data_IF_278352313009
#
_entry.id   IF_278352313009
#
_cell.length_a   1.000
_cell.length_b   1.000
_cell.length_c   1.000
_cell.angle_alpha   90.00
_cell.angle_beta   90.00
_cell.angle_gamma   90.00
#
_symmetry.space_group_name_H-M   'P 1'
#
loop_
_entity.id
_entity.type
_entity.pdbx_description
1 polymer ?
#
# COMPACT_ATOMS: atom_id res chain seq x y z
N UNK A 1 -9.08 -2.84 -2.31
CA UNK A 1 -8.05 -4.50 -2.50
C UNK A 1 -9.35 -5.23 -2.74
N UNK A 2 -8.49 -6.37 -3.09
CA UNK A 2 -9.48 -7.59 -3.96
C UNK A 2 -9.41 -8.88 -2.41
N UNK A 3 -8.50 -8.53 -1.85
CA UNK A 3 -7.96 -9.91 -0.77
C UNK A 3 -8.46 -9.83 0.79
N UNK A 4 -9.71 -9.37 1.00
CA UNK A 4 -9.95 -9.08 2.17
C UNK A 4 -9.59 -10.04 3.61
N UNK A 5 -9.12 -11.22 2.99
CA UNK A 5 -8.48 -12.60 4.17
C UNK A 5 -7.48 -11.99 4.31
N UNK A 6 -6.24 -11.54 3.24
CA UNK A 6 -5.17 -11.04 3.49
C UNK A 6 -4.99 -9.65 4.12
N UNK A 7 -6.07 -8.91 4.54
CA UNK A 7 -6.25 -7.62 5.29
C UNK A 7 -6.42 -8.40 6.72
N UNK A 8 -7.12 -9.19 6.92
CA UNK A 8 -7.34 -9.96 8.24
C UNK A 8 -6.01 -10.53 8.52
N UNK A 9 -4.94 -11.71 8.23
CA UNK A 9 -4.30 -11.63 8.41
C UNK A 9 -3.24 -11.01 9.06
N UNK A 10 -3.01 -9.68 8.35
CA UNK A 10 -2.02 -8.74 8.69
C UNK A 10 -2.65 -8.24 10.27
N UNK A 11 -3.94 -8.04 10.09
CA UNK A 11 -4.50 -7.36 11.62
C UNK A 11 -4.01 -8.76 12.71
N UNK A 12 -4.21 -9.93 12.51
CA UNK A 12 -4.36 -10.61 13.44
C UNK A 12 -2.48 -10.87 13.85
N UNK A 13 -1.33 -11.17 12.65
CA UNK A 13 -0.14 -11.16 12.56
C UNK A 13 -0.38 -9.68 13.59
N UNK A 14 -0.73 -9.02 13.55
CA UNK A 14 -0.14 -7.36 14.23
C UNK A 14 -0.23 -7.68 15.90
N UNK A 15 -1.46 -8.18 15.72
CA UNK A 15 -1.57 -8.44 17.50
C UNK A 15 -0.85 -9.70 17.91
N UNK A 16 -0.29 -10.69 17.12
CA UNK A 16 0.71 -11.67 18.00
C UNK A 16 2.25 -11.08 17.51
N UNK A 17 2.52 -9.38 17.02
CA UNK A 17 3.34 -9.16 16.74
C UNK A 17 4.15 -9.60 16.08
N UNK A 18 3.46 -9.89 14.58
CA UNK A 18 3.98 -10.79 13.72
C UNK A 18 5.38 -11.70 13.93
N UNK A 19 4.19 -12.67 14.72
CA UNK A 19 5.35 -14.19 15.01
C UNK A 19 4.78 -15.03 14.24
N UNK A 20 3.87 -15.71 13.54
CA UNK A 20 3.47 -16.21 12.54
C UNK A 20 4.00 -16.06 11.09
N UNK A 21 4.42 -14.45 10.83
CA UNK A 21 4.82 -14.31 9.58
C UNK A 21 6.52 -14.86 9.95
N UNK A 22 7.10 -14.65 10.69
CA UNK A 22 8.43 -14.73 11.22
C UNK A 22 8.81 -15.91 10.85
N UNK A 23 7.90 -17.02 11.15
CA UNK A 23 8.20 -18.26 10.97
C UNK A 23 7.85 -18.41 9.76
N UNK A 24 7.02 -17.83 8.88
CA UNK A 24 6.92 -18.03 7.20
C UNK A 24 7.68 -17.67 6.23
N UNK A 25 8.59 -18.64 5.57
CA UNK A 25 9.20 -18.41 4.27
C UNK A 25 8.73 -17.86 3.07
N UNK A 26 7.26 -18.73 3.38
CA UNK A 26 6.16 -18.39 2.57
C UNK A 26 5.46 -16.98 2.38
N UNK A 27 5.97 -16.34 2.99
CA UNK A 27 5.22 -14.79 3.47
C UNK A 27 5.97 -14.10 2.45
N UNK A 28 7.22 -13.93 3.15
CA UNK A 28 8.24 -13.54 1.87
C UNK A 28 8.26 -13.74 1.10
N UNK A 29 8.05 -14.73 0.90
CA UNK A 29 7.97 -15.46 -1.07
C UNK A 29 6.78 -14.42 -1.59
N UNK A 30 5.76 -14.32 -0.77
CA UNK A 30 4.49 -13.45 -1.59
C UNK A 30 5.10 -12.22 -1.83
N UNK A 31 5.69 -11.42 -0.98
CA UNK A 31 5.97 -10.02 -1.26
C UNK A 31 6.93 -9.70 -2.13
N UNK A 32 8.25 -10.59 -1.85
CA UNK A 32 9.03 -10.39 -2.81
C UNK A 32 9.32 -10.17 -4.14
N UNK A 33 8.20 -10.37 -5.27
CA UNK A 33 8.19 -10.38 -6.43
C UNK A 33 7.52 -8.77 -6.85
N UNK A 34 6.29 -8.41 -5.53
CA UNK A 34 6.02 -7.23 -5.39
C UNK A 34 6.82 -6.16 -5.52
N UNK A 35 7.72 -6.30 -4.50
CA UNK A 35 8.87 -5.61 -4.00
C UNK A 35 10.07 -5.31 -5.84
N UNK A 36 10.04 -6.24 -5.89
CA UNK A 36 11.41 -6.43 -7.40
C UNK A 36 10.71 -5.56 -8.37
N UNK A 37 9.10 -5.54 -8.70
CA UNK A 37 8.13 -4.85 -9.63
C UNK A 37 8.74 -3.44 -9.39
N UNK A 38 8.25 -3.39 -8.04
CA UNK A 38 8.57 -1.81 -7.86
C UNK A 38 10.03 -1.22 -7.66
N UNK A 39 10.86 -2.13 -7.41
CA UNK A 39 12.25 -1.78 -7.15
C UNK A 39 12.32 -1.18 -9.34
N UNK A 40 12.11 -1.96 -10.04
CA UNK A 40 12.68 -2.28 -11.68
C UNK A 40 11.49 -0.74 -12.06
N UNK A 41 10.97 -0.51 -11.69
CA UNK A 41 9.70 0.78 -11.89
C UNK A 41 10.97 2.09 -11.83
N UNK A 42 11.01 2.02 -10.19
CA UNK A 42 11.89 3.15 -10.01
C UNK A 42 13.40 3.08 -10.38
N UNK A 43 13.67 2.21 -10.24
CA UNK A 43 15.45 2.44 -11.43
C UNK A 43 15.39 2.70 -12.78
N UNK A 44 13.82 2.01 -13.48
CA UNK A 44 13.78 2.95 -14.62
C UNK A 44 13.47 4.39 -14.63
N UNK A 45 12.83 4.65 -13.85
CA UNK A 45 12.28 6.10 -13.74
C UNK A 45 13.25 7.12 -13.34
N UNK A 46 14.31 6.57 -12.55
CA UNK A 46 15.50 6.94 -12.13
C UNK A 46 16.21 7.35 -13.35
N UNK A 47 16.61 6.02 -14.34
CA UNK A 47 17.58 6.56 -15.93
C UNK A 47 17.33 6.99 -16.71
N UNK A 48 15.93 7.64 -16.43
CA UNK A 48 14.86 8.43 -17.23
C UNK A 48 14.60 9.82 -16.87
N UNK A 49 15.59 9.85 -15.60
CA UNK A 49 15.90 11.35 -14.78
C UNK A 49 14.31 11.88 -14.49
N UNK A 50 12.99 11.05 -14.52
CA UNK A 50 12.15 11.35 -14.20
C UNK A 50 11.32 10.97 -12.46
N UNK A 51 12.32 9.99 -11.85
CA UNK A 51 12.32 9.83 -10.69
C UNK A 51 13.62 10.32 -9.45
N UNK A 52 13.30 11.07 -8.49
CA UNK A 52 14.39 11.14 -7.14
C UNK A 52 15.21 9.60 -7.36
N UNK A 53 16.59 9.88 -7.04
CA UNK A 53 17.46 8.79 -6.12
C UNK A 53 16.98 8.68 -5.18
N UNK A 54 17.17 7.76 -4.46
CA UNK A 54 17.41 6.86 -3.27
C UNK A 54 16.21 6.52 -2.53
N UNK A 55 14.79 6.39 -3.69
CA UNK A 55 13.48 5.98 -2.88
C UNK A 55 13.68 4.35 -2.87
N UNK A 56 13.61 4.09 -1.37
CA UNK A 56 13.76 2.86 -1.05
C UNK A 56 12.19 1.52 -1.78
N UNK A 57 12.66 1.02 -2.40
CA UNK A 57 11.09 0.27 -2.64
C UNK A 57 10.72 -0.08 -1.19
N UNK A 58 11.01 -0.84 -0.22
CA UNK A 58 10.53 -1.34 0.67
C UNK A 58 10.07 -0.01 1.41
N UNK A 59 10.46 0.49 2.09
CA UNK A 59 9.66 2.07 2.08
C UNK A 59 8.74 1.87 1.93
N UNK A 60 8.59 2.51 0.49
CA UNK A 60 7.44 2.56 -0.82
C UNK A 60 6.65 1.43 -0.27
N UNK A 61 6.56 0.31 -0.55
CA UNK A 61 5.80 -0.13 -0.64
C UNK A 61 4.71 -0.55 0.74
N UNK A 62 5.43 -0.09 1.70
CA UNK A 62 4.94 -0.06 3.20
C UNK A 62 3.91 1.48 3.01
N UNK A 63 4.49 2.21 2.56
CA UNK A 63 3.68 3.74 2.85
C UNK A 63 2.50 3.15 1.92
N UNK A 64 2.55 2.69 0.27
CA UNK A 64 1.33 2.76 0.10
C UNK A 64 0.56 1.54 0.35
N UNK A 65 0.39 0.58 0.98
CA UNK A 65 0.01 -0.18 1.78
C UNK A 65 -0.78 0.12 2.70
N UNK A 66 0.17 0.92 3.49
CA UNK A 66 -0.61 1.64 4.97
C UNK A 66 -1.80 2.50 4.16
N UNK A 67 -1.67 3.60 3.31
CA UNK A 67 -2.89 4.18 2.82
C UNK A 67 -3.53 3.35 2.57
N UNK A 68 -3.49 1.92 1.86
CA UNK A 68 -5.34 1.47 0.98
C UNK A 68 -5.52 0.87 2.22
N UNK A 69 -4.33 0.35 3.46
CA UNK A 69 -5.09 -0.90 4.50
C UNK A 69 -6.11 0.38 5.70
N UNK A 70 -5.53 1.56 5.96
CA UNK A 70 -6.09 2.32 6.72
C UNK A 70 -7.73 2.49 6.02
N UNK A 71 -8.02 2.94 4.70
CA UNK A 71 -8.81 3.51 4.16
C UNK A 71 -10.12 2.51 4.37
N UNK A 72 -9.36 1.24 3.58
CA UNK A 72 -10.47 0.01 3.34
C UNK A 72 -10.56 -0.20 4.72
N UNK A 73 -10.04 -0.81 5.73
CA UNK A 73 -10.29 -1.19 7.39
C UNK A 73 -11.11 -0.02 7.73
N UNK A 74 -11.18 1.09 7.98
CA UNK A 74 -11.81 2.33 8.66
C UNK A 74 -12.67 2.97 7.92
N UNK A 75 -13.34 2.42 6.98
CA UNK A 75 -13.80 3.35 5.94
C UNK A 75 -15.56 3.68 6.37
N UNK A 76 -16.28 2.68 6.82
CA UNK A 76 -17.20 2.81 7.99
C UNK A 76 -17.13 3.74 8.38
N UNK A 77 -16.25 3.69 9.60
CA UNK A 77 -16.23 5.39 10.74
C UNK A 77 -15.90 6.09 10.47
N UNK A 78 -15.19 6.42 9.13
CA UNK A 78 -14.49 7.30 8.45
C UNK A 78 -15.80 8.31 7.60
N UNK A 79 -16.43 7.05 7.14
CA UNK A 79 -17.66 7.72 6.55
C UNK A 79 -18.80 8.47 7.27
N UNK A 80 -18.80 7.69 8.86
CA UNK A 80 -19.34 8.73 9.73
C UNK A 80 -19.02 9.84 10.44
N UNK A 81 -17.67 9.74 10.28
CA UNK A 81 -16.80 10.79 11.23
C UNK A 81 -17.11 12.34 10.16
N UNK A 82 -16.87 11.67 8.52
CA UNK A 82 -16.93 13.06 7.89
C UNK A 82 -18.48 13.36 6.96
N UNK A 83 -19.37 12.03 7.58
CA UNK A 83 -20.16 12.65 6.70
C UNK A 83 -20.12 12.21 4.81
N UNK A 84 -19.64 11.70 4.51
CA UNK A 84 -19.78 11.20 3.40
C UNK A 84 -19.81 9.38 3.16
N UNK A 85 -20.25 9.16 2.05
CA UNK A 85 -20.05 7.76 1.95
C UNK A 85 -18.66 7.39 1.57
N UNK A 86 -17.91 6.43 1.85
CA UNK A 86 -16.62 6.38 1.16
C UNK A 86 -16.76 5.00 0.66
N UNK A 87 -17.48 4.03 0.94
CA UNK A 87 -17.64 3.20 -0.16
C UNK A 87 -17.99 2.69 -1.25
N UNK A 88 -18.50 3.95 -1.97
CA UNK A 88 -18.77 3.63 -3.28
C UNK A 88 -18.42 3.87 -4.22
N UNK A 89 -18.34 3.52 -5.55
CA UNK A 89 -17.23 3.08 -6.12
C UNK A 89 -17.06 4.82 -6.55
N UNK A 90 -17.46 5.64 -6.52
CA UNK A 90 -16.91 7.04 -6.84
C UNK A 90 -15.99 7.14 -5.87
N UNK A 91 -16.52 7.22 -4.27
CA UNK A 91 -15.49 7.51 -3.12
C UNK A 91 -14.45 6.58 -3.50
N UNK A 92 -14.42 5.52 -3.79
CA UNK A 92 -12.93 4.29 -4.28
C UNK A 92 -12.19 5.40 -5.31
N UNK A 93 -12.85 5.60 -6.21
CA UNK A 93 -12.19 5.98 -7.71
C UNK A 93 -11.20 7.60 -7.24
N UNK A 94 -12.26 8.36 -6.54
CA UNK A 94 -11.31 9.56 -5.87
C UNK A 94 -10.19 9.04 -4.90
N UNK A 95 -10.36 8.03 -4.27
CA UNK A 95 -9.46 7.98 -3.12
C UNK A 95 -7.83 7.57 -4.06
N UNK A 96 -8.19 6.13 -4.93
CA UNK A 96 -7.34 5.78 -5.65
C UNK A 96 -6.54 6.92 -6.58
N UNK A 97 -7.52 7.85 -7.22
CA UNK A 97 -6.17 9.40 -7.71
C UNK A 97 -5.82 9.65 -6.77
N UNK A 98 -6.18 10.30 -5.52
CA UNK A 98 -5.65 10.78 -4.71
C UNK A 98 -4.01 10.28 -4.11
N UNK A 99 -4.31 9.12 -4.12
CA UNK A 99 -3.14 8.34 -3.58
C UNK A 99 -2.70 8.08 -4.59
N UNK A 100 -2.30 8.18 -6.08
CA UNK A 100 -1.76 7.88 -7.19
C UNK A 100 -1.32 9.61 -7.18
N UNK A 101 -1.39 10.92 -6.95
CA UNK A 101 -1.13 12.04 -6.77
C UNK A 101 -0.09 12.14 -5.67
N UNK A 102 -0.18 11.29 -4.76
CA UNK A 102 0.60 11.25 -3.60
C UNK A 102 1.54 10.38 -3.63
N UNK A 103 1.34 9.59 -4.21
CA UNK A 103 3.01 8.60 -4.01
C UNK A 103 3.75 9.21 -5.72
N UNK A 104 3.39 9.65 -6.88
CA UNK A 104 3.97 10.53 -7.39
C UNK A 104 4.47 12.04 -7.07
N UNK A 105 3.93 12.67 -6.27
CA UNK A 105 4.22 13.81 -5.88
C UNK A 105 5.81 13.43 -4.53
N UNK A 106 5.89 11.88 -4.41
CA UNK A 106 6.62 11.80 -3.63
C UNK A 106 8.49 11.06 -4.44
N UNK A 107 7.80 10.06 -5.33
CA UNK A 107 8.85 9.60 -6.53
C UNK A 107 9.08 10.22 -7.59
N UNK A 108 8.74 11.47 -8.30
CA UNK A 108 8.80 12.69 -9.19
C UNK A 108 9.84 13.26 -8.79
N UNK A 109 10.81 13.33 -9.72
CA UNK A 109 11.89 14.60 -9.63
C UNK A 109 12.03 15.60 -9.41
#
# INVERSE_FOLDING_TARGET
LEHPEFIALLNSENLHQAMHLKQSARIQEMNSPLVAMLADVLERGRKQDLFRDGVDPIQLYISIASICYFYLSNNPTLSTIFGRDLRTPKALAQRLSHMKELVLGYVLK
#
